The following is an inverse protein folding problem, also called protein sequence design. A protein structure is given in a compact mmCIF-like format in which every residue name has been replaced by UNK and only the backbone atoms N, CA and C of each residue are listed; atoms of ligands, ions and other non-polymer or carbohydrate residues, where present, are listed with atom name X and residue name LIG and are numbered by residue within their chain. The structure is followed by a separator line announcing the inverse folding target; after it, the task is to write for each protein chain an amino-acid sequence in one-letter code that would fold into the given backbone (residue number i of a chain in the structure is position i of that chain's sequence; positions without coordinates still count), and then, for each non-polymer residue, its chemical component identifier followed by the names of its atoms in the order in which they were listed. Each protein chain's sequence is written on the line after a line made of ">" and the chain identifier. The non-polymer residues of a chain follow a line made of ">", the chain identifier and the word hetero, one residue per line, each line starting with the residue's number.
data_IF_198112167947
#
_entry.id   IF_198112167947
#
_cell.length_a   1.000
_cell.length_b   1.000
_cell.length_c   1.000
_cell.angle_alpha   90.00
_cell.angle_beta   90.00
_cell.angle_gamma   90.00
#
_symmetry.space_group_name_H-M   'P 1'
#
loop_
_entity.id
_entity.type
_entity.pdbx_description
1 polymer ?
#
# COMPACT_ATOMS: atom_id res chain seq x y z
N UNK A 1 -6.75 -3.14 0.70
CA UNK A 1 -8.03 -2.11 2.00
C UNK A 1 -7.83 -0.55 1.40
N UNK A 2 -9.00 -0.24 1.20
CA UNK A 2 -9.26 1.43 0.99
C UNK A 2 -8.40 2.65 2.23
N UNK A 3 -7.92 3.42 1.96
CA UNK A 3 -7.60 4.87 2.67
C UNK A 3 -8.23 5.05 3.45
N UNK A 4 -10.10 4.97 2.76
CA UNK A 4 -10.96 6.36 3.63
C UNK A 4 -11.34 5.29 4.90
N UNK A 5 -12.08 5.39 5.60
CA UNK A 5 -12.60 4.71 7.11
C UNK A 5 -14.03 4.57 5.97
N UNK A 6 -14.88 5.46 5.73
CA UNK A 6 -16.24 5.45 4.98
C UNK A 6 -16.67 6.48 3.98
N UNK A 7 -17.62 5.97 3.27
CA UNK A 7 -18.14 7.03 1.97
C UNK A 7 -18.42 6.09 0.84
N UNK A 8 -18.97 6.45 -0.50
CA UNK A 8 -19.06 6.00 -1.21
C UNK A 8 -18.36 5.14 -2.42
N UNK A 9 -17.17 3.99 -1.92
CA UNK A 9 -16.26 3.80 -2.39
C UNK A 9 -16.44 2.13 -2.22
N UNK A 10 -17.38 2.37 -3.86
CA UNK A 10 -18.01 0.67 -4.15
C UNK A 10 -16.95 -0.23 -4.56
N UNK A 11 -17.20 -1.10 -4.01
CA UNK A 11 -16.33 -2.16 -4.30
C UNK A 11 -14.99 -2.08 -3.58
N UNK A 12 -14.67 -1.49 -2.56
CA UNK A 12 -13.55 -1.17 -1.71
C UNK A 12 -13.58 -1.45 0.09
N UNK A 13 -13.31 -2.29 0.25
CA UNK A 13 -12.69 -2.05 1.88
C UNK A 13 -11.84 -1.60 2.60
N UNK A 14 -12.53 -1.23 3.55
CA UNK A 14 -11.68 -0.48 4.66
C UNK A 14 -11.15 -0.67 5.86
N UNK A 15 -10.45 0.10 6.49
CA UNK A 15 -9.36 -0.57 7.38
C UNK A 15 -10.26 -0.86 8.93
N UNK A 16 -11.33 0.06 8.82
CA UNK A 16 -12.29 0.03 10.24
C UNK A 16 -13.35 -1.59 10.13
N UNK A 17 -13.22 -1.91 8.85
CA UNK A 17 -14.29 -3.17 8.35
C UNK A 17 -13.25 -4.52 8.53
N UNK A 18 -11.87 -4.16 8.04
CA UNK A 18 -11.26 -5.45 8.38
C UNK A 18 -10.93 -5.60 10.29
N UNK A 19 -10.79 -4.36 10.59
CA UNK A 19 -10.32 -4.22 12.26
C UNK A 19 -11.87 -5.35 12.78
N UNK A 20 -13.27 -5.13 12.37
CA UNK A 20 -14.05 -5.76 12.93
C UNK A 20 -14.58 -6.96 13.01
N UNK A 21 -13.83 -7.44 11.90
CA UNK A 21 -14.05 -8.96 11.95
C UNK A 21 -12.02 -9.65 12.14
N UNK A 22 -11.62 -8.82 12.63
CA UNK A 22 -10.04 -9.66 13.62
C UNK A 22 -9.02 -9.67 12.48
N UNK A 23 -9.17 -9.07 11.36
CA UNK A 23 -8.13 -9.17 9.99
C UNK A 23 -6.35 -8.55 11.11
N UNK A 24 -5.50 -9.66 11.03
CA UNK A 24 -4.08 -8.83 11.96
C UNK A 24 -3.34 -8.35 10.17
N UNK A 25 -3.38 -8.49 9.37
CA UNK A 25 -2.19 -8.47 8.03
C UNK A 25 -2.88 -7.77 6.68
N UNK A 26 -2.34 -6.98 6.40
CA UNK A 26 -2.97 -6.30 5.11
C UNK A 26 -2.09 -6.52 4.23
N UNK A 27 -2.11 -7.02 2.67
CA UNK A 27 -0.84 -6.80 1.91
C UNK A 27 -1.42 -5.30 1.17
N UNK A 28 -0.21 -4.55 0.77
CA UNK A 28 -0.65 -2.89 0.41
C UNK A 28 0.51 -2.69 -0.50
N UNK A 29 0.38 -2.21 -1.93
CA UNK A 29 1.09 -1.57 -2.61
C UNK A 29 1.45 -2.99 -3.89
N UNK A 30 0.47 -4.41 -4.05
CA UNK A 30 0.95 -5.42 -4.64
C UNK A 30 1.22 -5.10 -6.09
N UNK A 31 2.27 -5.55 -6.89
CA UNK A 31 2.21 -5.50 -8.29
C UNK A 31 1.07 -5.33 -8.99
N UNK A 32 0.24 -6.38 -8.87
CA UNK A 32 -1.10 -6.19 -9.38
C UNK A 32 -2.46 -5.48 -9.31
N UNK A 33 -2.25 -4.61 -8.15
CA UNK A 33 -3.14 -3.96 -7.49
C UNK A 33 -2.26 -2.29 -8.31
N UNK A 34 -1.20 -2.30 -8.76
CA UNK A 34 -0.42 -0.97 -9.10
C UNK A 34 -0.84 -1.29 -10.79
N UNK A 35 -0.44 -2.19 -11.45
CA UNK A 35 -1.06 -2.65 -12.58
C UNK A 35 -2.99 -2.38 -13.27
N UNK A 36 -3.28 -2.88 -12.43
CA UNK A 36 -5.07 -3.42 -12.81
C UNK A 36 -5.39 -2.15 -12.06
N UNK A 37 -5.13 -1.60 -10.86
CA UNK A 37 -6.24 -0.74 -9.85
C UNK A 37 -5.62 0.56 -9.89
N UNK A 38 -4.88 0.91 -10.64
CA UNK A 38 -3.86 2.33 -10.11
C UNK A 38 -3.77 2.46 -9.25
N UNK A 39 -3.41 1.53 -8.42
CA UNK A 39 -2.36 2.12 -6.98
C UNK A 39 -1.46 2.72 -7.47
N UNK A 40 -0.99 3.75 -6.84
CA UNK A 40 0.52 4.36 -7.04
C UNK A 40 1.18 4.63 -5.41
N UNK A 41 2.12 5.07 -5.39
CA UNK A 41 3.50 5.33 -4.08
C UNK A 41 2.63 5.97 -2.98
N UNK A 42 1.70 6.98 -3.57
CA UNK A 42 1.31 8.15 -2.78
C UNK A 42 -0.31 7.08 -2.19
N UNK A 43 -1.21 6.73 -2.85
CA UNK A 43 -2.07 5.64 -2.15
C UNK A 43 -1.44 4.73 -1.27
N UNK A 44 -0.67 4.42 -1.50
CA UNK A 44 0.36 2.92 -1.04
C UNK A 44 0.34 3.38 0.28
N UNK A 45 0.87 4.72 0.47
CA UNK A 45 1.31 5.40 1.74
C UNK A 45 0.38 6.06 2.39
N UNK A 46 -0.96 6.50 2.02
CA UNK A 46 -2.48 6.90 2.97
C UNK A 46 -2.89 5.39 3.30
N UNK A 47 -2.72 4.02 2.60
CA UNK A 47 -3.26 2.91 2.86
C UNK A 47 -2.29 2.32 4.01
N UNK A 48 -1.26 2.49 4.23
CA UNK A 48 0.13 2.27 5.46
C UNK A 48 -0.49 2.84 6.51
N UNK A 49 -0.74 4.61 6.19
CA UNK A 49 -1.26 5.23 7.45
C UNK A 49 -2.40 4.56 8.53
N UNK A 50 -3.53 4.20 7.12
CA UNK A 50 -5.24 3.74 7.76
C UNK A 50 -4.77 2.37 8.30
N UNK A 51 -3.38 1.63 8.04
CA UNK A 51 -3.84 0.20 8.56
C UNK A 51 -3.34 0.32 9.94
N UNK A 52 -2.34 1.12 10.39
CA UNK A 52 -1.88 1.48 11.37
C UNK A 52 -2.57 2.10 12.60
N UNK A 53 -3.71 3.26 11.90
CA UNK A 53 -4.41 3.61 12.80
C UNK A 53 -5.75 2.71 13.44
N UNK A 54 -5.78 1.51 12.29
CA UNK A 54 -6.23 0.37 12.83
C UNK A 54 -6.00 -1.00 13.55
N UNK A 55 -4.87 -0.25 13.52
CA UNK A 55 -4.04 -2.05 14.49
C UNK A 55 -3.81 -3.55 13.70
N UNK A 56 -3.54 -3.07 12.08
CA UNK A 56 -2.85 -4.15 11.05
C UNK A 56 -2.04 -3.95 10.77
N UNK A 57 -1.20 -4.86 10.72
CA UNK A 57 0.27 -5.06 10.57
C UNK A 57 0.39 -4.97 8.93
N UNK A 58 0.83 -4.00 7.82
CA UNK A 58 0.61 -3.49 6.85
C UNK A 58 2.20 -4.69 5.99
N UNK A 59 1.80 -5.35 4.93
CA UNK A 59 2.93 -5.88 4.77
C UNK A 59 3.18 -5.20 3.49
N UNK A 60 4.21 -4.36 3.33
CA UNK A 60 4.16 -3.25 2.39
C UNK A 60 5.07 -4.08 1.06
N UNK A 61 4.53 -4.12 -0.20
CA UNK A 61 4.78 -4.95 -1.10
C UNK A 61 5.94 -3.68 -2.29
N UNK A 62 6.67 -3.36 -2.78
CA UNK A 62 7.47 -2.72 -3.23
C UNK A 62 8.17 -3.87 -4.81
N UNK A 63 8.70 -3.04 -5.93
CA UNK A 63 9.42 -3.90 -7.19
C UNK A 63 9.24 -3.06 -8.05
N UNK A 64 9.72 -3.60 -9.33
CA UNK A 64 9.88 -2.45 -10.47
C UNK A 64 9.27 -3.94 -11.98
N UNK A 65 8.81 -3.07 -12.67
CA UNK A 65 8.11 -3.51 -14.00
C UNK A 65 8.99 -4.27 -14.41
N UNK A 66 9.09 -5.09 -15.47
CA UNK A 66 9.64 -5.71 -16.52
C UNK A 66 10.51 -4.80 -17.28
N UNK A 67 9.69 -3.80 -18.34
CA UNK A 67 10.54 -3.22 -18.43
C UNK A 67 11.42 -1.81 -17.67
N UNK A 68 11.16 -1.71 -16.48
CA UNK A 68 11.85 -0.76 -15.72
C UNK A 68 13.22 -1.75 -15.28
N UNK A 69 13.15 -2.79 -15.09
CA UNK A 69 14.39 -3.64 -14.85
C UNK A 69 14.93 -4.08 -16.01
N UNK A 70 14.98 -4.27 -17.33
CA UNK A 70 15.61 -4.04 -18.63
C UNK A 70 16.15 -2.69 -18.76
N UNK A 71 15.55 -1.62 -18.34
CA UNK A 71 16.09 -0.08 -18.16
C UNK A 71 17.34 -0.37 -17.54
N UNK A 72 17.66 -0.64 -16.44
CA UNK A 72 18.52 -0.97 -15.38
C UNK A 72 18.13 0.25 -13.96
N UNK A 73 16.69 0.24 -13.88
CA UNK A 73 16.53 1.03 -12.91
C UNK A 73 15.52 0.46 -11.67
N UNK A 74 15.55 -1.23 -11.54
CA UNK A 74 15.23 -1.70 -10.44
C UNK A 74 15.77 -0.73 -8.94
N UNK A 75 16.56 -1.06 -8.64
CA UNK A 75 16.87 -0.52 -7.16
C UNK A 75 16.79 0.79 -7.28
N UNK A 76 16.89 2.39 -8.15
CA UNK A 76 15.83 2.96 -8.19
C UNK A 76 14.39 2.58 -7.79
N UNK A 77 13.71 2.19 -8.54
CA UNK A 77 12.89 2.00 -8.37
C UNK A 77 11.85 1.52 -6.94
N UNK A 78 12.56 0.67 -6.45
CA UNK A 78 12.03 -0.03 -5.66
C UNK A 78 12.63 1.04 -3.98
N UNK A 79 13.51 1.82 -4.05
CA UNK A 79 13.98 2.53 -3.41
C UNK A 79 12.89 3.78 -3.37
N UNK A 80 12.90 4.19 -4.27
CA UNK A 80 11.06 5.06 -4.53
C UNK A 80 10.11 4.47 -3.37
N UNK A 81 9.61 3.88 -4.00
CA UNK A 81 8.47 3.14 -3.56
C UNK A 81 8.71 2.75 -2.58
N UNK A 82 9.87 2.63 -1.57
CA UNK A 82 9.60 2.12 -0.15
C UNK A 82 9.77 3.23 0.54
N UNK A 83 10.83 4.73 0.21
CA UNK A 83 10.68 5.81 0.62
C UNK A 83 9.41 6.19 0.79
N UNK A 84 8.56 6.48 -0.54
CA UNK A 84 7.55 7.41 -0.22
C UNK A 84 6.55 6.44 0.17
N UNK A 85 6.10 5.14 0.38
CA UNK A 85 5.27 4.44 1.11
C UNK A 85 5.77 4.65 2.59
N UNK A 86 6.61 4.92 3.07
CA UNK A 86 7.00 4.85 4.74
C UNK A 86 7.02 6.42 5.13
N UNK A 87 7.04 7.10 3.95
CA UNK A 87 6.79 8.70 4.19
C UNK A 87 6.22 9.15 5.50
N UNK A 88 6.83 10.02 6.19
CA UNK A 88 6.15 10.10 7.41
C UNK A 88 5.53 9.87 8.67
N UNK A 89 6.42 8.07 8.40
CA UNK A 89 5.95 7.54 9.64
C UNK A 89 7.29 7.26 10.35
N UNK A 90 7.43 6.56 11.74
CA UNK A 90 8.05 6.63 12.81
C UNK A 90 8.45 5.13 12.43
N UNK A 91 9.97 5.25 13.07
CA UNK A 91 10.81 3.90 13.24
C UNK A 91 10.09 2.91 13.78
N UNK A 92 9.28 2.67 14.32
CA UNK A 92 8.39 1.73 15.41
C UNK A 92 7.40 0.88 14.16
#
# INVERSE_FOLDING_TARGET
>A
MHFEEKGAYTGEVSGKMLESINVEYVIIGHSERRQYFAETDETVNKKVKAALKYNLKPIICVGETLEQREAGKAEEIITTQAKLALEGLTAE
#
